data_IF_110712527389
#
_entry.id   IF_110712527389
#
_cell.length_a   1.000
_cell.length_b   1.000
_cell.length_c   1.000
_cell.angle_alpha   90.00
_cell.angle_beta   90.00
_cell.angle_gamma   90.00
#
_symmetry.space_group_name_H-M   'P 1'
#
loop_
_entity.id
_entity.type
_entity.pdbx_description
1 polymer ?
#
# COMPACT_ATOMS: atom_id res chain seq x y z
N UNK A 1 23.36 61.03 53.94
CA UNK A 1 23.93 59.98 54.12
C UNK A 1 22.77 58.35 54.38
N UNK A 2 22.05 58.56 55.46
CA UNK A 2 21.04 57.17 55.79
C UNK A 2 20.21 57.21 55.24
N UNK A 3 19.48 58.32 54.44
CA UNK A 3 18.58 57.98 53.54
C UNK A 3 18.71 57.91 52.01
N UNK A 4 19.87 57.64 51.51
CA UNK A 4 20.43 57.41 50.57
C UNK A 4 20.66 56.52 49.96
N UNK A 5 21.12 55.41 51.48
CA UNK A 5 21.19 54.61 51.65
C UNK A 5 20.18 53.15 51.77
N UNK A 6 19.02 53.53 52.62
CA UNK A 6 17.61 52.77 52.37
C UNK A 6 16.90 52.88 51.02
N UNK A 7 17.09 53.85 49.83
CA UNK A 7 16.74 54.48 48.96
C UNK A 7 17.31 53.40 47.90
N UNK A 8 18.38 53.01 48.08
CA UNK A 8 19.40 52.46 47.19
C UNK A 8 19.05 50.75 47.72
N UNK A 9 19.08 50.49 48.78
CA UNK A 9 18.66 48.87 48.70
C UNK A 9 17.22 48.58 49.03
N UNK A 10 16.27 49.69 48.42
CA UNK A 10 14.52 48.94 48.39
C UNK A 10 14.83 48.61 46.74
N UNK A 11 15.23 49.53 45.70
CA UNK A 11 15.70 49.73 44.45
C UNK A 11 16.29 48.40 44.21
N UNK A 12 17.46 47.82 45.24
CA UNK A 12 18.35 46.78 44.76
C UNK A 12 16.88 45.63 44.90
N UNK A 13 16.04 45.75 45.88
CA UNK A 13 15.13 44.77 46.08
C UNK A 13 14.06 44.20 45.34
N UNK A 14 13.73 45.50 45.04
CA UNK A 14 12.50 45.68 43.45
C UNK A 14 13.47 45.33 42.39
N UNK A 15 14.55 45.59 41.55
CA UNK A 15 15.29 44.96 40.96
C UNK A 15 15.57 43.67 41.22
N UNK A 16 15.69 43.11 42.16
CA UNK A 16 15.94 41.07 41.96
C UNK A 16 14.41 40.57 42.28
N UNK A 17 13.33 41.36 42.87
CA UNK A 17 12.34 40.73 42.55
C UNK A 17 11.47 41.43 41.36
N UNK A 18 12.14 41.85 40.70
CA UNK A 18 11.19 41.73 39.14
C UNK A 18 11.73 41.36 38.27
N UNK A 19 13.63 40.94 38.42
CA UNK A 19 14.06 39.78 38.11
C UNK A 19 13.41 38.33 38.04
N UNK A 20 13.47 38.21 39.56
CA UNK A 20 12.96 36.48 39.78
C UNK A 20 11.37 36.68 39.29
N UNK A 21 10.21 37.72 38.83
CA UNK A 21 9.15 37.46 38.23
C UNK A 21 9.26 37.50 36.93
N UNK A 22 9.96 38.26 36.45
CA UNK A 22 10.53 38.08 34.80
C UNK A 22 10.76 36.61 33.87
N UNK A 23 11.35 36.13 35.37
CA UNK A 23 11.98 34.20 35.09
C UNK A 23 10.84 33.48 35.43
N UNK A 24 9.78 33.90 35.68
CA UNK A 24 8.49 33.14 36.39
C UNK A 24 7.49 32.76 35.24
N UNK A 25 7.95 33.92 34.16
CA UNK A 25 7.22 34.33 33.15
C UNK A 25 7.01 33.31 31.96
N UNK A 26 8.34 33.10 32.19
CA UNK A 26 9.13 32.35 31.08
C UNK A 26 8.92 30.25 31.20
N UNK A 27 7.68 30.29 32.19
CA UNK A 27 7.18 28.90 33.01
C UNK A 27 6.64 28.76 31.11
N UNK A 28 7.26 28.21 29.95
CA UNK A 28 6.77 28.18 29.03
C UNK A 28 5.94 26.87 28.55
N UNK A 29 4.96 27.55 27.68
CA UNK A 29 4.80 26.28 26.35
C UNK A 29 5.91 26.37 25.51
N UNK A 30 6.67 25.33 26.24
CA UNK A 30 7.94 25.03 25.57
C UNK A 30 7.35 23.92 23.94
N UNK A 31 7.12 24.19 22.79
CA UNK A 31 6.90 23.68 21.54
C UNK A 31 7.47 21.79 21.77
N UNK A 32 6.44 21.26 21.23
CA UNK A 32 7.30 19.82 21.94
C UNK A 32 7.95 19.26 20.86
N UNK A 33 9.04 18.79 21.24
CA UNK A 33 10.13 18.41 20.44
C UNK A 33 9.83 17.23 19.80
N UNK A 34 10.01 17.23 18.48
CA UNK A 34 9.77 16.23 17.29
C UNK A 34 11.07 15.42 17.60
N UNK A 35 11.41 14.04 17.25
CA UNK A 35 11.66 13.41 17.85
C UNK A 35 11.64 12.02 16.47
N UNK A 36 12.22 11.45 15.60
CA UNK A 36 11.78 10.55 14.72
C UNK A 36 12.87 9.11 15.12
N UNK A 37 12.44 8.21 15.06
CA UNK A 37 12.44 6.83 15.71
C UNK A 37 12.63 5.63 14.30
N UNK A 38 13.38 4.71 14.36
CA UNK A 38 13.75 3.63 13.62
C UNK A 38 12.96 2.27 13.70
N UNK A 39 12.48 2.01 12.75
CA UNK A 39 12.37 0.67 12.89
C UNK A 39 13.17 -0.04 13.22
N UNK A 40 13.18 -1.49 14.17
CA UNK A 40 14.57 -2.16 14.10
C UNK A 40 13.68 -3.62 13.77
N UNK A 41 12.92 -3.75 14.59
CA UNK A 41 11.80 -5.19 14.24
C UNK A 41 10.24 -4.84 13.91
N UNK A 42 10.06 -6.03 13.10
CA UNK A 42 8.39 -6.11 12.80
C UNK A 42 8.18 -7.48 13.12
N UNK A 43 7.21 -7.53 14.01
CA UNK A 43 6.10 -9.03 14.36
C UNK A 43 4.97 -8.84 12.96
N UNK A 44 5.52 -9.81 11.85
CA UNK A 44 4.02 -9.79 11.70
C UNK A 44 2.77 -10.62 11.37
N UNK A 45 1.85 -10.65 11.56
CA UNK A 45 1.02 -11.33 11.65
C UNK A 45 0.02 -11.61 10.36
N UNK A 46 -1.03 -13.10 10.62
CA UNK A 46 -1.83 -13.04 9.63
C UNK A 46 -2.25 -11.42 8.95
N UNK A 47 -3.03 -11.27 9.48
CA UNK A 47 -3.67 -9.54 9.59
C UNK A 47 -3.16 -8.48 10.53
N UNK A 48 -1.99 -7.41 10.01
CA UNK A 48 -1.58 -6.46 10.84
C UNK A 48 -0.46 -7.14 10.96
N UNK A 49 0.60 -5.95 11.15
CA UNK A 49 1.77 -6.31 12.36
C UNK A 49 2.24 -5.26 12.95
N UNK A 50 2.70 -6.26 13.87
CA UNK A 50 3.71 -5.12 15.55
C UNK A 50 4.66 -4.77 15.02
N UNK A 51 4.95 -3.07 15.12
CA UNK A 51 5.76 -2.49 14.84
C UNK A 51 6.84 -2.04 15.96
N UNK A 52 8.58 -2.02 16.25
CA UNK A 52 9.11 -1.93 16.97
C UNK A 52 10.26 -0.78 16.85
N UNK A 53 10.36 0.09 17.34
CA UNK A 53 10.82 1.17 17.04
C UNK A 53 11.67 1.87 18.30
N UNK A 54 13.07 2.41 17.50
CA UNK A 54 13.92 2.81 18.87
C UNK A 54 14.49 3.90 19.06
N UNK A 55 14.83 5.00 19.64
CA UNK A 55 15.12 5.97 19.80
C UNK A 55 15.87 6.54 20.88
N UNK A 56 17.39 7.29 20.73
CA UNK A 56 17.65 7.93 22.33
C UNK A 56 17.40 9.60 21.67
N UNK A 57 17.20 9.98 23.66
CA UNK A 57 16.78 11.20 23.68
C UNK A 57 17.18 11.72 24.89
N UNK A 58 17.78 12.94 25.02
CA UNK A 58 18.27 14.07 26.42
C UNK A 58 17.18 14.52 26.61
N UNK A 59 16.64 14.35 27.45
CA UNK A 59 15.95 15.19 28.24
C UNK A 59 16.28 16.11 29.71
N UNK A 60 15.53 17.37 29.59
CA UNK A 60 16.09 18.07 30.75
C UNK A 60 15.33 17.50 32.12
N UNK A 61 15.84 18.10 33.28
CA UNK A 61 15.23 17.58 34.49
C UNK A 61 13.93 18.28 34.85
N UNK A 62 12.86 17.70 34.97
CA UNK A 62 11.17 17.85 34.81
C UNK A 62 10.63 17.96 34.06
N UNK A 63 9.40 18.16 33.25
CA UNK A 63 8.52 17.55 32.42
C UNK A 63 9.56 17.89 31.17
N UNK A 64 9.11 17.11 30.00
CA UNK A 64 9.23 17.23 28.41
C UNK A 64 8.39 16.73 28.17
N UNK A 65 8.25 17.18 26.71
CA UNK A 65 6.74 17.22 25.85
C UNK A 65 7.61 16.87 24.57
N UNK A 66 7.33 15.57 24.24
CA UNK A 66 7.64 15.04 22.87
C UNK A 66 7.14 14.69 21.82
N UNK A 67 7.29 14.38 20.73
CA UNK A 67 6.67 14.12 19.44
C UNK A 67 7.19 12.99 18.58
N UNK A 68 7.01 11.83 18.54
CA UNK A 68 7.41 11.00 17.76
C UNK A 68 6.59 11.17 16.53
N UNK A 69 7.28 11.47 15.33
CA UNK A 69 7.17 11.42 14.12
C UNK A 69 7.56 10.33 12.70
N UNK A 70 6.68 10.31 11.87
CA UNK A 70 6.92 9.50 10.96
C UNK A 70 6.37 8.05 10.82
N UNK A 71 5.01 7.85 11.13
CA UNK A 71 4.38 6.69 11.93
C UNK A 71 3.30 6.94 11.13
N UNK A 72 2.89 5.34 10.66
CA UNK A 72 1.48 4.94 10.02
C UNK A 72 0.69 5.23 10.42
N UNK A 73 -0.34 5.89 9.85
CA UNK A 73 -1.82 6.65 9.88
C UNK A 73 -2.63 5.38 10.09
N UNK A 74 -1.88 4.06 10.04
CA UNK A 74 -2.81 2.66 10.07
C UNK A 74 -2.47 2.36 11.22
N UNK A 75 -1.99 2.88 12.58
CA UNK A 75 -1.65 2.41 13.52
C UNK A 75 -3.23 2.23 14.49
N UNK A 76 -3.19 1.29 15.06
CA UNK A 76 -4.42 0.88 16.27
C UNK A 76 -3.84 1.95 17.61
N UNK A 77 -4.68 3.10 18.26
CA UNK A 77 -4.13 4.02 19.09
C UNK A 77 -4.14 3.35 20.11
N UNK A 78 -4.96 2.11 20.64
CA UNK A 78 -5.17 1.04 21.69
C UNK A 78 -3.90 0.42 21.96
N UNK A 79 -2.89 0.00 21.06
CA UNK A 79 -2.02 -0.42 20.83
C UNK A 79 -0.53 -0.19 21.29
N UNK A 80 -0.60 1.56 21.46
CA UNK A 80 0.66 2.09 21.71
C UNK A 80 1.42 1.94 22.85
N UNK A 81 2.25 1.38 23.13
CA UNK A 81 3.13 0.82 24.21
C UNK A 81 4.63 1.69 24.17
N UNK A 82 4.67 2.34 25.18
CA UNK A 82 6.24 3.25 24.97
C UNK A 82 6.52 2.75 26.42
N UNK A 83 8.12 2.02 26.17
CA UNK A 83 9.16 1.71 27.70
C UNK A 83 10.19 2.47 27.13
N UNK A 84 10.56 2.90 28.35
CA UNK A 84 11.41 3.97 28.77
C UNK A 84 12.94 3.22 29.69
N UNK A 85 13.85 4.05 30.30
CA UNK A 85 14.62 3.74 31.56
C UNK A 85 13.92 3.86 32.63
N UNK A 86 14.27 3.40 33.42
CA UNK A 86 13.57 3.23 34.95
C UNK A 86 14.11 4.76 35.79
N UNK A 87 14.70 5.94 35.34
CA UNK A 87 14.84 6.93 35.75
C UNK A 87 13.56 8.32 35.02
N UNK A 88 13.39 7.45 33.98
CA UNK A 88 12.28 8.37 33.34
C UNK A 88 10.68 7.62 33.73
N UNK A 89 9.55 8.83 33.84
CA UNK A 89 8.34 8.30 34.16
C UNK A 89 7.37 8.49 33.06
N UNK A 90 6.76 7.71 32.68
CA UNK A 90 5.71 8.14 31.10
C UNK A 90 4.56 9.08 31.64
N UNK A 91 4.49 9.98 31.78
CA UNK A 91 2.99 10.52 32.15
C UNK A 91 1.70 10.72 31.57
N UNK A 92 1.60 10.55 30.23
CA UNK A 92 0.59 10.74 29.05
C UNK A 92 1.14 10.53 27.41
N UNK A 93 0.34 9.40 26.87
CA UNK A 93 1.02 8.95 25.69
C UNK A 93 -0.53 9.28 24.89
N UNK A 94 -0.37 10.28 23.74
CA UNK A 94 -1.43 10.50 22.82
C UNK A 94 -1.26 10.34 21.52
N UNK A 95 -1.89 10.11 20.49
CA UNK A 95 -1.70 9.92 18.85
C UNK A 95 -2.60 10.94 18.72
N UNK A 96 -2.10 11.39 17.32
CA UNK A 96 -3.07 12.42 16.21
C UNK A 96 -2.81 12.48 14.82
N UNK A 97 -3.42 12.23 14.37
CA UNK A 97 -3.45 12.40 12.61
C UNK A 97 -2.53 13.63 12.20
N UNK A 98 -1.35 13.39 11.85
CA UNK A 98 -1.12 14.75 10.64
C UNK A 98 -1.45 14.53 9.32
N UNK A 99 -2.03 15.58 8.85
CA UNK A 99 -2.68 15.90 7.77
C UNK A 99 -2.02 16.47 6.44
N UNK A 100 -1.01 17.52 7.47
CA UNK A 100 -0.31 18.74 6.72
C UNK A 100 1.21 17.99 6.50
N UNK A 101 1.54 17.03 7.19
CA UNK A 101 3.03 16.79 7.01
C UNK A 101 2.63 16.00 5.52
N UNK A 102 2.52 15.68 4.50
CA UNK A 102 2.70 14.96 3.37
C UNK A 102 4.36 14.74 3.71
N UNK A 103 4.49 13.00 3.54
CA UNK A 103 6.21 13.29 3.60
C UNK A 103 6.98 13.33 2.73
N UNK A 104 7.79 13.85 2.87
CA UNK A 104 8.87 14.39 1.51
C UNK A 104 8.84 13.22 0.60
N UNK A 105 8.71 13.42 -0.36
CA UNK A 105 8.24 12.12 -1.51
C UNK A 105 9.82 11.47 -1.62
N UNK A 106 9.76 10.23 -1.61
CA UNK A 106 10.91 9.26 -1.50
C UNK A 106 11.76 9.99 -2.56
N UNK A 107 12.71 9.58 -3.23
CA UNK A 107 13.69 10.16 -4.25
C UNK A 107 12.55 9.32 -5.42
N UNK A 108 12.28 8.20 -5.13
CA UNK A 108 11.50 7.39 -6.75
C UNK A 108 10.28 8.28 -7.04
N UNK A 109 9.36 9.16 -5.79
CA UNK A 109 8.01 9.39 -5.93
C UNK A 109 8.77 11.39 -6.39
N UNK A 110 9.57 11.61 -6.10
CA UNK A 110 9.65 13.08 -6.73
C UNK A 110 10.47 12.54 -8.01
N UNK A 111 10.99 11.83 -8.75
CA UNK A 111 11.60 11.59 -9.85
C UNK A 111 10.39 11.62 -10.70
N UNK A 112 8.84 10.45 -10.32
CA UNK A 112 7.82 10.20 -10.96
C UNK A 112 7.19 11.55 -11.23
N UNK A 113 7.00 12.94 -10.13
CA UNK A 113 6.06 13.64 -10.21
C UNK A 113 6.63 15.00 -10.85
N UNK A 114 8.45 15.03 -11.33
CA UNK A 114 9.35 15.55 -11.85
C UNK A 114 8.87 15.51 -13.06
N UNK A 115 9.06 14.00 -13.55
CA UNK A 115 8.92 13.32 -14.96
C UNK A 115 7.36 13.83 -15.92
N UNK A 116 6.25 13.70 -14.88
CA UNK A 116 5.13 13.88 -15.14
C UNK A 116 4.72 15.89 -15.47
N UNK A 117 5.55 16.37 -14.76
CA UNK A 117 5.47 18.15 -15.09
C UNK A 117 6.45 18.27 -16.37
N UNK A 118 7.56 17.29 -16.73
CA UNK A 118 8.60 17.68 -18.04
C UNK A 118 7.32 16.91 -19.07
N UNK A 119 6.80 16.25 -18.62
CA UNK A 119 5.28 15.37 -20.19
C UNK A 119 4.65 16.50 -19.89
N UNK A 120 3.52 17.17 -18.82
CA UNK A 120 2.68 18.22 -19.10
C UNK A 120 3.08 18.79 -20.05
N UNK A 121 4.52 19.72 -19.92
CA UNK A 121 4.73 20.39 -20.45
C UNK A 121 4.63 20.59 -22.44
N UNK A 122 5.25 19.64 -22.59
CA UNK A 122 5.48 19.02 -23.63
C UNK A 122 4.49 19.12 -24.47
N UNK A 123 3.47 18.14 -23.66
CA UNK A 123 1.96 17.51 -23.99
C UNK A 123 1.49 19.37 -24.47
N UNK A 124 1.53 20.41 -23.69
CA UNK A 124 1.13 21.80 -23.62
C UNK A 124 1.40 22.18 -24.89
N UNK A 125 3.11 22.14 -25.19
CA UNK A 125 3.62 22.65 -26.44
C UNK A 125 3.30 22.12 -27.39
N UNK A 126 2.70 20.76 -27.85
CA UNK A 126 2.62 19.99 -28.97
C UNK A 126 0.78 20.59 -29.15
N UNK A 127 -0.06 20.79 -28.45
CA UNK A 127 -1.29 20.98 -28.09
C UNK A 127 -1.43 22.59 -28.68
N UNK A 128 -0.79 23.25 -28.19
CA UNK A 128 -0.11 24.55 -28.75
C UNK A 128 0.08 24.87 -30.45
N UNK A 129 1.05 24.11 -30.90
CA UNK A 129 1.02 24.02 -31.93
C UNK A 129 0.22 23.16 -32.81
N UNK A 130 -0.61 22.48 -32.28
CA UNK A 130 -1.62 21.73 -33.16
C UNK A 130 -3.52 22.47 -33.48
N UNK A 131 -3.13 23.72 -32.21
CA UNK A 131 -4.04 24.84 -31.87
C UNK A 131 -4.09 25.66 -33.38
N UNK A 132 -2.44 26.03 -33.54
CA UNK A 132 -2.29 27.07 -34.74
C UNK A 132 -2.83 26.43 -35.68
N UNK A 133 -2.13 25.48 -36.27
CA UNK A 133 -2.54 24.37 -36.96
C UNK A 133 -4.06 24.27 -37.44
N UNK A 134 -5.20 24.17 -36.15
CA UNK A 134 -6.74 24.15 -36.40
C UNK A 134 -7.11 25.37 -37.21
N UNK A 135 -6.25 26.88 -35.92
CA UNK A 135 -6.70 28.11 -36.50
C UNK A 135 -6.64 28.30 -37.97
N UNK A 136 -5.27 28.23 -38.35
CA UNK A 136 -5.61 28.31 -40.00
C UNK A 136 -6.26 27.65 -40.53
N UNK A 137 -6.75 26.16 -40.21
CA UNK A 137 -7.62 25.69 -40.83
C UNK A 137 -9.05 26.37 -40.93
N UNK A 138 -9.18 27.01 -39.83
CA UNK A 138 -10.57 27.70 -39.58
C UNK A 138 -10.73 29.11 -40.54
N UNK A 139 -9.53 29.55 -40.51
CA UNK A 139 -9.29 30.60 -41.27
C UNK A 139 -9.62 30.59 -42.84
N UNK A 140 -9.06 29.34 -43.36
CA UNK A 140 -8.69 28.16 -44.33
C UNK A 140 -10.48 28.44 -45.32
N UNK A 141 -11.12 27.61 -44.12
CA UNK A 141 -12.74 27.63 -44.55
C UNK A 141 -13.57 28.60 -44.34
N UNK A 142 -13.21 29.71 -43.26
CA UNK A 142 -13.84 31.19 -43.61
C UNK A 142 -13.39 31.67 -44.98
N UNK A 143 -12.48 32.10 -45.21
CA UNK A 143 -11.98 32.51 -46.49
C UNK A 143 -12.81 32.11 -47.57
N UNK A 144 -12.64 30.83 -47.70
CA UNK A 144 -13.51 29.83 -48.98
C UNK A 144 -14.98 30.24 -48.82
N UNK A 145 -16.06 30.45 -47.76
CA UNK A 145 -17.34 31.15 -47.35
C UNK A 145 -16.77 32.22 -47.95
N UNK A 146 -16.37 33.62 -47.68
CA UNK A 146 -16.46 34.95 -48.08
C UNK A 146 -16.32 35.36 -49.55
N UNK A 147 -15.17 34.47 -50.60
CA UNK A 147 -15.05 34.48 -51.72
C UNK A 147 -16.39 34.14 -52.52
N UNK A 148 -17.15 33.02 -52.19
CA UNK A 148 -18.56 32.41 -52.42
C UNK A 148 -19.43 33.37 -52.83
N UNK A 149 -19.30 34.04 -51.36
CA UNK A 149 -20.78 34.95 -51.32
C UNK A 149 -20.43 36.72 -52.03
N UNK A 150 -19.54 37.15 -52.38
CA UNK A 150 -19.15 38.74 -52.29
C UNK A 150 -18.59 38.79 -53.72
N UNK A 151 -18.38 37.53 -54.96
CA UNK A 151 -17.87 37.62 -55.95
C UNK A 151 -18.28 36.37 -57.55
N UNK A 152 -18.43 37.00 -58.30
CA UNK A 152 -18.51 36.36 -59.82
C UNK A 152 -17.32 35.85 -59.91
N UNK A 153 -16.68 34.61 -59.62
CA UNK A 153 -15.47 33.74 -59.99
C UNK A 153 -15.19 32.78 -61.19
N UNK A 154 -14.05 33.72 -62.25
CA UNK A 154 -13.92 32.35 -63.27
C UNK A 154 -13.49 31.22 -62.82
N UNK A 155 -13.60 30.26 -64.12
CA UNK A 155 -12.84 28.85 -63.78
C UNK A 155 -11.39 28.58 -63.73
N UNK A 156 -10.92 29.82 -63.91
CA UNK A 156 -9.23 29.35 -63.98
C UNK A 156 -8.84 29.62 -62.33
N UNK A 157 -9.85 30.84 -61.46
CA UNK A 157 -9.96 31.12 -60.45
C UNK A 157 -10.09 30.13 -59.35
N UNK A 158 -11.06 29.28 -59.91
CA UNK A 158 -11.75 28.60 -58.88
C UNK A 158 -10.67 27.53 -59.03
N UNK A 159 -10.13 27.17 -60.88
CA UNK A 159 -9.45 25.73 -60.19
C UNK A 159 -7.55 26.16 -59.61
N UNK A 160 -7.30 27.12 -59.50
CA UNK A 160 -6.23 27.90 -58.89
C UNK A 160 -6.35 27.55 -57.01
N UNK A 161 -7.66 28.32 -57.12
CA UNK A 161 -8.15 28.44 -55.55
C UNK A 161 -8.36 26.69 -54.97
N UNK A 162 -9.32 25.47 -55.61
CA UNK A 162 -9.06 24.09 -55.23
C UNK A 162 -7.76 23.98 -55.30
N UNK A 163 -6.60 23.93 -55.84
CA UNK A 163 -5.03 23.80 -55.81
C UNK A 163 -4.39 23.77 -54.60
N UNK A 164 -4.98 25.16 -54.65
CA UNK A 164 -4.32 25.88 -53.10
C UNK A 164 -4.86 25.33 -52.01
N UNK A 165 -5.92 25.32 -51.51
CA UNK A 165 -6.67 24.75 -50.64
C UNK A 165 -6.45 23.07 -50.26
N UNK A 166 -6.56 22.46 -51.45
CA UNK A 166 -5.83 21.08 -51.37
C UNK A 166 -4.70 20.94 -50.88
N UNK A 167 -3.19 21.53 -51.33
CA UNK A 167 -2.13 21.54 -50.73
C UNK A 167 -2.00 21.83 -49.02
N UNK A 168 -2.93 23.49 -49.08
CA UNK A 168 -2.20 23.62 -47.77
C UNK A 168 -2.92 22.75 -46.65
N UNK A 169 -4.23 22.58 -46.80
CA UNK A 169 -5.34 21.77 -46.32
C UNK A 169 -4.79 20.42 -46.12
N UNK A 170 -3.95 19.35 -46.90
CA UNK A 170 -3.20 18.50 -46.91
C UNK A 170 -2.23 18.61 -45.73
N UNK A 171 -0.94 19.75 -45.93
CA UNK A 171 0.03 20.09 -45.39
C UNK A 171 -0.34 20.21 -43.84
N UNK A 172 -1.42 21.07 -43.68
CA UNK A 172 -2.26 20.59 -42.33
C UNK A 172 -2.71 19.95 -41.22
N UNK A 173 -3.25 18.96 -42.12
CA UNK A 173 -3.51 17.69 -41.39
C UNK A 173 -2.96 17.03 -41.53
N UNK A 174 -1.49 16.70 -42.32
CA UNK A 174 -0.41 16.04 -41.72
C UNK A 174 0.36 16.48 -40.87
N UNK A 175 0.37 17.42 -40.61
CA UNK A 175 0.76 18.03 -39.13
C UNK A 175 0.24 18.31 -37.78
N UNK A 176 -1.38 18.17 -37.98
CA UNK A 176 -2.48 17.92 -36.81
C UNK A 176 -1.91 15.83 -37.01
N UNK A 177 -1.58 15.40 -37.51
CA UNK A 177 -1.74 14.08 -37.39
C UNK A 177 -0.81 13.54 -36.78
N UNK A 178 0.62 14.27 -37.00
CA UNK A 178 1.65 14.21 -36.76
C UNK A 178 2.03 14.67 -35.12
N UNK A 179 1.48 15.57 -35.00
CA UNK A 179 1.60 16.33 -33.55
C UNK A 179 0.16 15.45 -32.42
N UNK A 180 -0.81 15.05 -32.81
CA UNK A 180 -1.85 14.03 -32.14
C UNK A 180 -0.79 12.70 -31.74
N UNK A 181 -0.05 12.14 -32.78
CA UNK A 181 0.64 11.16 -32.55
C UNK A 181 1.94 11.33 -31.13
N UNK A 182 2.08 12.41 -31.30
CA UNK A 182 3.32 12.41 -30.40
C UNK A 182 2.83 13.24 -29.12
N UNK A 183 1.70 13.44 -28.86
CA UNK A 183 0.62 14.10 -28.10
C UNK A 183 0.41 13.17 -26.90
N UNK A 184 -0.55 12.12 -28.03
CA UNK A 184 -0.98 10.93 -27.54
C UNK A 184 0.01 9.65 -26.71
N UNK A 185 1.26 9.43 -27.25
CA UNK A 185 2.19 8.83 -27.22
C UNK A 185 2.83 9.60 -25.55
N UNK A 186 2.73 11.12 -25.50
CA UNK A 186 3.22 11.50 -24.29
C UNK A 186 2.11 11.07 -22.95
N UNK A 187 0.83 11.00 -23.48
CA UNK A 187 -0.04 11.22 -22.63
C UNK A 187 -0.11 9.68 -22.30
N UNK A 188 0.17 8.87 -22.76
CA UNK A 188 0.78 7.16 -22.80
C UNK A 188 1.67 6.89 -21.28
N UNK A 189 2.32 7.91 -21.13
CA UNK A 189 3.84 8.14 -20.03
C UNK A 189 3.36 8.60 -18.66
N UNK A 190 2.62 9.81 -19.44
CA UNK A 190 2.01 9.96 -18.32
C UNK A 190 0.60 9.25 -17.27
N UNK A 191 0.42 8.69 -18.19
CA UNK A 191 -0.98 7.68 -17.71
C UNK A 191 0.05 6.27 -16.53
N UNK A 192 1.18 6.27 -17.57
CA UNK A 192 2.11 4.84 -16.84
C UNK A 192 2.55 5.22 -15.83
N UNK A 193 3.34 6.77 -15.31
CA UNK A 193 3.54 7.08 -14.40
C UNK A 193 2.61 7.60 -13.45
N UNK A 194 1.59 7.81 -13.41
CA UNK A 194 0.24 8.28 -12.46
C UNK A 194 -0.25 6.61 -11.95
N UNK A 195 -0.24 5.87 -12.41
CA UNK A 195 -0.26 4.39 -12.35
C UNK A 195 0.72 3.97 -11.33
N UNK A 196 2.27 4.24 -11.25
CA UNK A 196 3.32 4.34 -10.71
C UNK A 196 3.05 4.58 -9.63
N UNK A 197 2.69 6.05 -9.14
CA UNK A 197 2.54 6.85 -8.07
C UNK A 197 1.28 6.65 -7.23
N UNK A 198 0.15 5.85 -8.35
CA UNK A 198 -0.79 5.49 -7.17
C UNK A 198 -0.79 3.74 -6.62
N UNK A 199 0.37 3.16 -7.04
CA UNK A 199 0.77 1.70 -6.87
C UNK A 199 1.65 1.96 -5.41
N UNK A 200 2.71 3.31 -5.33
CA UNK A 200 3.45 3.48 -4.48
C UNK A 200 2.61 4.49 -3.14
N UNK A 201 1.31 4.69 -3.38
CA UNK A 201 -0.01 4.85 -2.51
C UNK A 201 0.78 6.56 -2.34
N UNK A 202 1.11 7.42 -3.12
CA UNK A 202 1.43 8.84 -3.06
C UNK A 202 0.76 9.41 -2.55
N UNK A 203 -0.43 9.60 -2.70
CA UNK A 203 -1.88 10.60 -1.95
C UNK A 203 -2.58 10.37 -1.26
N UNK A 204 -2.14 9.08 -0.38
CA UNK A 204 -3.09 8.52 0.64
C UNK A 204 -2.00 8.81 2.01
N UNK A 205 -0.17 9.31 2.33
CA UNK A 205 0.29 9.34 3.04
C UNK A 205 0.23 10.41 3.80
N UNK A 206 -1.19 10.27 4.95
CA UNK A 206 -1.19 10.57 6.56
C UNK A 206 -0.11 10.13 6.88
N UNK A 207 0.78 11.09 8.23
CA UNK A 207 1.24 9.98 9.24
C UNK A 207 0.63 10.35 10.14
N UNK A 208 0.77 9.34 11.50
CA UNK A 208 0.62 9.71 12.82
C UNK A 208 1.50 9.99 13.69
N UNK A 209 1.33 10.80 14.47
CA UNK A 209 1.84 11.50 15.65
C UNK A 209 1.99 10.91 16.98
N UNK A 210 3.33 10.75 17.66
CA UNK A 210 2.14 10.23 18.98
C UNK A 210 3.13 11.49 20.04
N UNK A 211 1.75 11.85 20.55
CA UNK A 211 2.53 13.20 21.30
C UNK A 211 2.89 12.56 22.80
N UNK A 212 3.98 12.72 23.70
CA UNK A 212 4.24 11.71 24.86
C UNK A 212 4.86 13.22 25.91
N UNK A 213 4.33 12.97 27.04
CA UNK A 213 4.69 13.58 27.83
C UNK A 213 5.68 12.91 29.16
N UNK A 214 6.73 13.24 29.52
CA UNK A 214 7.58 12.51 30.32
C UNK A 214 8.28 13.08 31.13
N UNK A 215 8.34 13.05 32.14
CA UNK A 215 8.90 13.98 33.32
C UNK A 215 10.47 12.50 33.90
N UNK A 216 11.58 13.60 34.05
CA UNK A 216 12.46 13.30 34.26
C UNK A 216 13.27 13.96 35.58
N UNK A 217 13.61 13.10 37.25
CA UNK A 217 13.85 13.74 37.91
C UNK A 217 15.54 14.87 37.64
N UNK A 218 16.15 14.11 36.86
CA UNK A 218 17.49 15.01 36.47
C UNK A 218 17.67 14.86 35.12
N UNK A 219 18.71 15.90 34.53
CA UNK A 219 18.48 15.83 33.16
C UNK A 219 19.41 14.56 32.54
N UNK A 220 19.28 13.95 31.87
CA UNK A 220 19.34 12.49 31.43
C UNK A 220 19.41 11.75 29.91
N UNK A 221 20.17 10.81 29.44
CA UNK A 221 20.15 10.50 28.48
C UNK A 221 19.07 9.27 28.62
N UNK A 222 17.84 8.67 28.23
CA UNK A 222 17.08 7.82 27.85
C UNK A 222 17.06 6.92 26.57
N UNK A 223 16.93 5.78 26.38
CA UNK A 223 16.26 5.28 25.45
C UNK A 223 14.64 5.39 25.40
N UNK A 224 14.24 4.87 24.32
CA UNK A 224 12.66 5.31 24.18
C UNK A 224 12.65 4.01 23.30
N UNK A 225 11.62 2.77 23.67
CA UNK A 225 11.02 1.64 22.73
C UNK A 225 9.55 2.04 22.36
N UNK A 226 8.75 2.00 21.32
CA UNK A 226 8.04 2.46 21.01
C UNK A 226 7.71 1.06 20.16
N UNK A 227 6.79 0.31 20.63
CA UNK A 227 5.36 -0.81 20.23
C UNK A 227 4.36 -0.40 19.97
N UNK A 228 3.86 -0.48 18.57
CA UNK A 228 2.40 -0.52 18.25
C UNK A 228 1.88 -1.47 16.96
N UNK A 229 0.30 -1.41 16.90
CA UNK A 229 -0.10 -2.06 15.90
C UNK A 229 -0.39 -1.45 14.69
N UNK A 230 -0.02 -2.12 13.43
CA UNK A 230 -0.31 -1.32 12.47
C UNK A 230 -1.73 -2.62 11.41
N UNK A 231 -2.43 -1.99 10.62
CA UNK A 231 -3.32 -2.33 9.86
C UNK A 231 -2.88 -2.62 8.44
N UNK A 232 -3.36 -3.16 7.33
CA UNK A 232 -2.67 -3.20 6.12
C UNK A 232 -1.40 -3.73 6.27
N UNK A 233 -1.27 -5.12 6.79
CA UNK A 233 0.08 -5.84 6.40
C UNK A 233 0.24 -7.51 6.84
N UNK A 234 0.71 -8.12 6.19
CA UNK A 234 0.58 -9.03 6.86
C UNK A 234 1.32 -10.47 5.91
N UNK A 235 1.28 -11.28 6.41
CA UNK A 235 2.00 -13.08 5.66
C UNK A 235 1.12 -13.92 5.49
N UNK A 236 1.27 -14.88 4.52
CA UNK A 236 0.62 -16.06 4.06
C UNK A 236 1.48 -17.13 4.23
N UNK A 237 1.41 -18.16 4.72
CA UNK A 237 2.15 -19.26 4.30
C UNK A 237 1.89 -19.89 2.55
N UNK A 238 2.98 -20.28 2.16
CA UNK A 238 3.20 -20.73 0.69
C UNK A 238 4.40 -21.83 0.90
N UNK A 239 4.44 -22.97 -0.02
CA UNK A 239 5.16 -23.56 0.39
C UNK A 239 5.90 -24.65 -0.89
N UNK A 240 6.99 -24.67 -1.39
CA UNK A 240 7.29 -25.49 -2.40
C UNK A 240 8.02 -26.65 -2.13
N UNK A 241 7.20 -27.74 -2.96
CA UNK A 241 7.59 -29.19 -2.82
C UNK A 241 8.51 -29.54 -3.86
N UNK A 242 9.38 -29.92 -3.77
CA UNK A 242 10.85 -30.14 -4.96
C UNK A 242 11.19 -31.81 -4.87
N UNK A 243 11.16 -32.48 -5.55
CA UNK A 243 11.58 -33.97 -6.06
C UNK A 243 12.75 -33.88 -7.62
N UNK A 244 13.60 -34.34 -6.47
CA UNK A 244 15.33 -33.99 -7.69
C UNK A 244 15.30 -35.26 -7.76
N UNK A 245 15.55 -36.15 -7.28
CA UNK A 245 16.01 -37.53 -7.56
C UNK A 245 14.59 -38.69 -6.66
N UNK A 246 14.02 -39.19 -7.35
CA UNK A 246 13.09 -40.70 -7.05
C UNK A 246 13.72 -41.45 -5.78
N UNK A 247 14.89 -41.01 -4.70
CA UNK A 247 15.68 -41.21 -3.85
C UNK A 247 15.34 -42.07 -2.70
N UNK A 248 14.60 -41.01 -1.88
CA UNK A 248 14.09 -41.59 -0.66
C UNK A 248 13.20 -40.28 -0.07
N UNK A 249 13.57 -38.99 -0.71
CA UNK A 249 12.84 -38.05 0.02
C UNK A 249 12.31 -36.77 -0.98
N UNK A 250 11.20 -35.79 -0.19
CA UNK A 250 11.33 -34.77 -1.42
C UNK A 250 11.56 -33.59 -0.44
N UNK A 251 12.11 -32.36 -0.90
CA UNK A 251 12.12 -31.26 -0.17
C UNK A 251 10.85 -30.44 0.05
N UNK A 252 11.08 -29.80 1.02
CA UNK A 252 9.64 -28.77 1.58
C UNK A 252 10.56 -27.89 1.62
N UNK A 253 10.32 -26.92 1.13
CA UNK A 253 10.68 -25.26 1.01
C UNK A 253 9.17 -24.57 1.88
N UNK A 254 9.56 -24.30 3.44
CA UNK A 254 8.32 -23.62 3.80
C UNK A 254 8.78 -21.79 4.09
N UNK A 255 7.78 -21.43 3.17
CA UNK A 255 8.10 -19.60 2.73
C UNK A 255 6.50 -18.81 3.50
N UNK A 256 6.54 -17.66 3.65
CA UNK A 256 5.82 -16.57 3.97
C UNK A 256 6.03 -15.76 2.65
N UNK A 257 4.55 -15.34 2.00
CA UNK A 257 4.36 -14.63 1.36
C UNK A 257 4.24 -13.36 2.22
N UNK A 258 4.98 -11.86 2.51
CA UNK A 258 5.38 -11.08 3.66
C UNK A 258 4.22 -10.10 2.52
N UNK A 259 3.74 -8.68 3.20
CA UNK A 259 3.61 -7.34 2.65
C UNK A 259 3.31 -6.60 3.65
N UNK A 260 3.43 -5.46 2.63
CA UNK A 260 3.43 -4.08 4.26
C UNK A 260 2.53 -2.86 3.08
N UNK A 261 1.72 -2.14 3.51
CA UNK A 261 1.12 -1.31 3.03
C UNK A 261 0.57 -0.54 4.31
N UNK A 262 1.14 -0.35 4.86
CA UNK A 262 1.42 0.74 6.61
C UNK A 262 2.02 2.46 5.95
N UNK A 263 2.08 2.73 5.10
CA UNK A 263 2.67 3.94 3.98
C UNK A 263 3.95 4.07 5.36
N UNK A 264 4.65 2.91 5.48
CA UNK A 264 5.76 3.32 6.27
C UNK A 264 7.14 2.02 5.50
N UNK A 265 8.22 2.65 5.13
CA UNK A 265 8.74 1.27 4.43
C UNK A 265 9.84 0.99 5.37
N UNK A 266 9.87 -0.47 5.40
CA UNK A 266 10.88 -1.49 6.78
C UNK A 266 11.77 -2.11 6.03
N UNK A 267 12.69 -0.81 6.29
CA UNK A 267 14.19 -1.20 5.54
C UNK A 267 15.44 -1.97 7.12
N UNK A 268 15.66 -3.24 6.49
CA UNK A 268 17.05 -3.74 7.07
C UNK A 268 16.17 -4.35 8.51
N UNK A 269 14.84 -4.74 8.84
CA UNK A 269 14.49 -4.79 10.02
C UNK A 269 14.63 -6.58 10.54
N UNK A 270 14.46 -6.80 12.09
CA UNK A 270 14.45 -7.68 12.39
C UNK A 270 13.20 -8.34 12.13
N UNK A 271 12.83 -9.51 11.45
CA UNK A 271 11.69 -10.16 11.11
C UNK A 271 11.10 -10.99 11.58
N UNK A 272 10.22 -11.26 12.23
CA UNK A 272 8.88 -12.39 13.58
C UNK A 272 7.95 -12.64 12.49
N UNK A 273 7.51 -13.65 12.11
CA UNK A 273 6.08 -14.09 11.52
C UNK A 273 5.48 -14.82 12.58
N UNK A 274 4.11 -14.26 13.12
CA UNK A 274 3.09 -15.02 13.90
C UNK A 274 2.26 -15.68 13.48
N UNK A 275 1.39 -16.68 13.95
CA UNK A 275 0.16 -16.98 13.18
C UNK A 275 -1.11 -15.94 14.72
N UNK A 276 -1.03 -15.21 15.79
CA UNK A 276 -1.50 -15.02 16.61
C UNK A 276 -2.44 -13.64 16.30
N UNK A 277 -3.02 -13.55 16.85
CA UNK A 277 -4.13 -11.93 16.73
C UNK A 277 -3.09 -10.90 17.37
N UNK A 278 -2.52 -10.00 16.89
CA UNK A 278 -1.77 -9.07 17.60
C UNK A 278 -2.69 -7.82 18.56
N UNK A 279 -4.14 -8.31 18.20
CA UNK A 279 -5.20 -7.52 18.88
C UNK A 279 -6.44 -8.05 19.63
N UNK A 280 -6.10 -9.63 19.82
CA UNK A 280 -6.95 -10.15 20.74
C UNK A 280 -6.39 -9.79 21.83
N UNK A 281 -8.01 -9.34 22.76
CA UNK A 281 -8.01 -8.85 24.32
C UNK A 281 -6.94 -10.06 24.91
N UNK A 282 -6.82 -9.28 26.54
CA UNK A 282 -5.87 -10.21 27.17
C UNK A 282 -7.11 -10.44 28.10
N UNK A 283 -7.99 -10.45 27.62
CA UNK A 283 -9.51 -10.97 28.58
C UNK A 283 -9.04 -12.54 28.62
N UNK A 284 -9.36 -13.20 29.74
CA UNK A 284 -9.43 -14.78 30.07
C UNK A 284 -10.47 -15.51 28.66
N UNK A 285 -10.14 -16.46 28.01
CA UNK A 285 -11.05 -16.87 27.31
C UNK A 285 -11.75 -17.44 27.99
N UNK A 286 -13.27 -17.48 27.38
CA UNK A 286 -14.52 -18.01 27.95
C UNK A 286 -14.82 -19.47 27.52
N UNK A 287 -14.64 -20.67 28.21
CA UNK A 287 -14.92 -22.33 28.00
C UNK A 287 -16.71 -21.99 27.38
N UNK A 288 -16.86 -22.01 26.14
CA UNK A 288 -18.58 -22.12 25.25
C UNK A 288 -18.75 -23.81 25.67
N UNK A 289 -19.38 -24.08 26.55
CA UNK A 289 -20.24 -25.50 26.63
C UNK A 289 -20.88 -25.92 25.03
N UNK A 290 -19.61 -26.88 24.45
CA UNK A 290 -20.47 -27.80 23.56
C UNK A 290 -21.71 -28.66 23.69
N UNK A 291 -23.19 -28.06 23.04
CA UNK A 291 -24.37 -28.62 23.52
C UNK A 291 -24.53 -29.51 22.22
N UNK A 292 -24.38 -31.17 22.46
CA UNK A 292 -24.68 -31.94 21.87
C UNK A 292 -26.39 -31.78 21.26
N UNK A 293 -27.11 -31.13 20.29
CA UNK A 293 -28.48 -31.32 19.96
C UNK A 293 -28.40 -32.31 19.05
N UNK A 294 -29.45 -33.63 19.83
CA UNK A 294 -29.86 -34.20 19.36
C UNK A 294 -30.70 -34.09 18.36
N UNK A 295 -30.93 -34.61 17.08
CA UNK A 295 -31.98 -34.37 15.79
C UNK A 295 -32.24 -32.89 15.55
N UNK A 296 -31.71 -32.83 14.09
CA UNK A 296 -31.96 -31.96 13.48
C UNK A 296 -33.28 -32.37 12.56
N UNK A 297 -34.62 -32.13 12.77
CA UNK A 297 -35.86 -32.36 12.13
C UNK A 297 -35.51 -31.67 10.72
N UNK A 298 -35.68 -32.49 9.53
CA UNK A 298 -35.61 -31.79 8.32
C UNK A 298 -36.84 -31.46 7.84
N UNK A 299 -36.95 -29.81 7.95
CA UNK A 299 -37.88 -29.28 7.66
C UNK A 299 -37.82 -28.90 6.11
N UNK A 300 -38.65 -29.85 5.32
CA UNK A 300 -38.47 -29.38 4.20
C UNK A 300 -39.96 -28.05 3.52
N UNK A 301 -39.42 -26.86 3.43
CA UNK A 301 -39.74 -25.76 3.38
C UNK A 301 -40.01 -25.86 1.72
N UNK A 302 -41.05 -25.59 0.99
CA UNK A 302 -41.81 -25.60 -0.24
C UNK A 302 -41.35 -24.51 0.08
N UNK A 303 -40.98 -24.48 -1.88
CA UNK A 303 -40.86 -22.94 -2.56
C UNK A 303 -42.06 -22.29 -3.31
N UNK A 304 -42.58 -20.79 -2.37
CA UNK A 304 -43.21 -19.70 -2.48
C UNK A 304 -42.71 -18.80 -1.97
N UNK A 305 -42.22 -17.89 -2.57
CA UNK A 305 -42.12 -16.45 -2.56
C UNK A 305 -42.12 -16.13 -1.51
N UNK A 306 -40.70 -15.63 -1.10
CA UNK A 306 -40.65 -14.14 -0.26
C UNK A 306 -39.02 -13.32 -0.30
N UNK A 307 -38.64 -12.50 -0.01
CA UNK A 307 -37.55 -11.80 -0.75
C UNK A 307 -36.41 -11.97 0.26
N UNK A 308 -34.69 -12.20 -0.12
CA UNK A 308 -33.65 -12.38 0.94
C UNK A 308 -32.96 -11.33 1.28
N UNK A 309 -33.73 -11.49 2.47
CA UNK A 309 -32.19 -10.78 3.44
C UNK A 309 -31.24 -11.44 3.76
N UNK A 310 -29.84 -10.70 3.09
CA UNK A 310 -28.33 -12.19 3.37
C UNK A 310 -28.01 -12.15 4.60
N UNK A 311 -28.11 -12.74 5.18
CA UNK A 311 -27.32 -13.13 6.37
C UNK A 311 -26.90 -14.99 6.36
N UNK A 312 -25.36 -14.67 6.61
CA UNK A 312 -24.60 -15.89 6.00
C UNK A 312 -24.71 -17.37 6.97
N UNK A 313 -24.74 -18.41 6.23
CA UNK A 313 -23.91 -19.49 5.71
C UNK A 313 -24.63 -20.73 5.45
N UNK A 314 -23.36 -21.14 4.33
CA UNK A 314 -23.32 -22.53 3.90
C UNK A 314 -22.11 -23.00 2.78
N UNK A 315 -21.21 -23.72 3.17
CA UNK A 315 -20.48 -24.04 2.40
C UNK A 315 -20.57 -24.43 0.59
N UNK A 316 -19.90 -24.26 -0.46
CA UNK A 316 -19.94 -24.62 -1.74
C UNK A 316 -18.20 -24.93 -1.80
N UNK A 317 -17.83 -26.15 -1.81
CA UNK A 317 -16.93 -26.39 -2.38
C UNK A 317 -16.63 -26.86 -3.72
N UNK A 318 -15.49 -26.14 -4.78
CA UNK A 318 -15.24 -25.92 -5.96
C UNK A 318 -15.91 -25.17 -7.28
N UNK A 319 -15.38 -24.05 -7.37
CA UNK A 319 -14.76 -23.89 -8.19
C UNK A 319 -14.46 -22.07 -8.62
N UNK A 320 -12.61 -21.53 -8.43
CA UNK A 320 -12.42 -20.52 -8.43
C UNK A 320 -11.76 -19.99 -9.44
N UNK A 321 -11.74 -19.98 -10.63
CA UNK A 321 -11.67 -18.72 -11.71
C UNK A 321 -13.14 -18.64 -11.86
N UNK A 322 -13.44 -17.64 -10.80
CA UNK A 322 -14.91 -17.00 -11.13
C UNK A 322 -14.43 -15.54 -10.36
N UNK A 323 -14.40 -14.37 -11.25
CA UNK A 323 -14.56 -13.02 -10.52
C UNK A 323 -15.58 -12.93 -9.73
N UNK A 324 -15.51 -12.98 -8.37
CA UNK A 324 -16.37 -12.21 -7.42
C UNK A 324 -15.98 -10.63 -7.21
N UNK A 325 -16.35 -10.15 -8.00
CA UNK A 325 -17.17 -8.53 -8.06
C UNK A 325 -17.43 -8.38 -6.69
N UNK A 326 -16.49 -7.23 -6.17
CA UNK A 326 -16.84 -6.60 -4.95
C UNK A 326 -16.75 -4.63 -5.57
N UNK A 327 -17.97 -4.10 -5.04
CA UNK A 327 -18.50 -2.89 -5.47
C UNK A 327 -17.95 -2.04 -7.11
N UNK A 328 -18.82 -2.96 -8.29
CA UNK A 328 -18.77 -1.72 -9.53
C UNK A 328 -18.97 0.01 -8.82
N UNK A 329 -18.02 0.41 -8.35
CA UNK A 329 -17.90 1.68 -8.86
C UNK A 329 -17.97 2.17 -10.38
N UNK A 330 -19.35 2.63 -10.83
CA UNK A 330 -18.86 2.80 -12.42
C UNK A 330 -17.45 3.21 -12.63
N UNK A 331 -17.03 2.88 -13.96
CA UNK A 331 -16.03 2.93 -14.52
C UNK A 331 -15.29 4.31 -14.85
N UNK A 332 -17.02 5.09 -15.00
CA UNK A 332 -16.66 7.08 -14.40
C UNK A 332 -15.98 7.48 -13.24
N UNK A 333 -16.63 6.75 -12.31
CA UNK A 333 -16.00 7.25 -10.83
C UNK A 333 -14.41 6.95 -10.48
N UNK A 334 -14.31 5.90 -10.74
CA UNK A 334 -12.98 5.34 -10.95
C UNK A 334 -11.61 6.27 -11.43
N UNK A 335 -12.43 6.27 -13.11
CA UNK A 335 -11.05 7.36 -13.96
C UNK A 335 -11.14 8.69 -13.11
N UNK A 336 -12.62 9.47 -12.99
CA UNK A 336 -12.59 10.85 -12.31
C UNK A 336 -11.49 10.87 -11.03
N UNK A 337 -11.64 9.63 -10.04
CA UNK A 337 -10.77 9.41 -8.71
C UNK A 337 -9.24 9.20 -9.15
N UNK A 338 -9.02 8.77 -10.52
CA UNK A 338 -7.56 8.84 -10.59
C UNK A 338 -7.12 9.89 -11.33
N UNK A 339 -7.73 10.96 -12.19
CA UNK A 339 -7.66 12.28 -13.10
C UNK A 339 -8.06 13.14 -12.70
N UNK A 340 -8.66 13.39 -11.73
CA UNK A 340 -9.25 14.56 -11.09
C UNK A 340 -10.60 15.24 -11.39
N UNK A 341 -11.58 15.80 -10.93
CA UNK A 341 -12.68 15.86 -11.26
C UNK A 341 -12.57 17.44 -13.06
N UNK A 342 -11.67 17.73 -13.25
CA UNK A 342 -11.23 18.85 -14.27
C UNK A 342 -10.73 18.17 -15.21
N UNK A 343 -11.55 16.58 -15.73
CA UNK A 343 -10.84 15.89 -16.92
C UNK A 343 -12.16 15.54 -17.48
N UNK A 344 -12.54 16.82 -18.50
CA UNK A 344 -13.34 17.11 -19.86
C UNK A 344 -13.08 16.17 -20.96
N UNK A 345 -12.06 15.55 -21.31
CA UNK A 345 -12.13 14.98 -22.49
C UNK A 345 -12.86 13.89 -22.69
N UNK A 346 -13.67 13.49 -23.67
CA UNK A 346 -14.51 12.30 -24.35
C UNK A 346 -13.12 11.22 -24.76
N UNK A 347 -13.01 10.38 -23.48
CA UNK A 347 -12.06 9.24 -24.00
C UNK A 347 -12.59 8.22 -24.95
N UNK A 348 -11.81 8.38 -26.25
CA UNK A 348 -12.50 7.15 -26.70
C UNK A 348 -12.23 5.71 -26.79
N UNK A 349 -13.21 4.91 -26.08
CA UNK A 349 -13.09 3.68 -25.19
C UNK A 349 -12.30 2.58 -25.89
N UNK A 350 -13.07 2.50 -27.48
CA UNK A 350 -12.48 2.24 -28.53
C UNK A 350 -11.09 2.02 -29.27
N UNK A 351 -9.82 2.62 -29.01
CA UNK A 351 -8.70 2.25 -29.38
C UNK A 351 -8.18 1.15 -29.03
N UNK A 352 -7.85 0.28 -30.04
CA UNK A 352 -6.94 -0.84 -30.25
C UNK A 352 -6.14 -1.39 -29.76
N UNK A 353 -5.29 -0.14 -29.06
CA UNK A 353 -4.28 -0.51 -28.16
C UNK A 353 -4.77 -0.23 -26.63
N UNK A 354 -6.21 -0.28 -26.17
CA UNK A 354 -6.72 -0.53 -24.87
C UNK A 354 -7.04 -2.11 -24.96
N UNK A 355 -7.19 -2.67 -25.95
CA UNK A 355 -7.84 -4.19 -26.36
C UNK A 355 -6.23 -4.59 -25.83
N UNK A 356 -4.65 -4.15 -26.32
CA UNK A 356 -3.92 -4.48 -26.40
C UNK A 356 -2.90 -4.22 -25.14
N UNK A 357 -3.58 -3.54 -24.11
CA UNK A 357 -3.28 -3.10 -22.70
C UNK A 357 -4.15 -4.11 -22.18
N UNK A 358 -4.94 -3.96 -22.32
CA UNK A 358 -5.54 -5.36 -21.88
C UNK A 358 -5.21 -6.73 -21.85
N UNK A 359 -5.32 -6.73 -22.78
CA UNK A 359 -4.41 -8.37 -23.06
C UNK A 359 -3.44 -8.59 -22.72
N UNK A 360 -2.43 -7.62 -22.20
CA UNK A 360 -0.98 -7.75 -21.69
C UNK A 360 -1.14 -7.56 -19.88
N UNK A 361 -1.97 -6.93 -19.23
CA UNK A 361 -1.73 -7.27 -18.35
C UNK A 361 -2.40 -8.07 -17.04
N UNK A 362 -1.15 -9.21 -16.75
CA UNK A 362 -2.31 -9.65 -15.52
C UNK A 362 -2.45 -8.82 -14.46
N UNK A 363 -3.61 -9.58 -14.10
CA UNK A 363 -4.30 -8.65 -12.91
C UNK A 363 -3.53 -8.59 -11.82
N UNK A 364 -2.97 -7.00 -11.37
CA UNK A 364 -2.22 -7.40 -9.66
C UNK A 364 -2.39 -8.07 -8.86
N UNK A 365 -2.10 -9.27 -8.49
CA UNK A 365 -2.53 -10.58 -7.76
C UNK A 365 -3.09 -9.52 -6.58
N UNK A 366 -4.42 -9.29 -6.56
CA UNK A 366 -5.26 -9.35 -4.86
C UNK A 366 -4.84 -10.39 -4.15
N UNK A 367 -4.22 -10.29 -3.05
CA UNK A 367 -3.54 -10.82 -2.67
C UNK A 367 -4.92 -11.18 -1.70
N UNK A 368 -5.69 -12.00 -2.05
CA UNK A 368 -6.86 -11.89 -0.84
C UNK A 368 -6.05 -12.85 0.41
N UNK A 369 -5.61 -12.26 1.18
CA UNK A 369 -5.30 -13.27 1.96
C UNK A 369 -7.05 -14.14 2.73
N UNK A 370 -7.33 -15.46 2.22
CA UNK A 370 -8.30 -16.40 3.22
C UNK A 370 -7.71 -16.27 4.65
N UNK A 371 -8.20 -15.94 5.50
CA UNK A 371 -8.19 -15.84 7.30
C UNK A 371 -8.64 -17.21 7.12
N UNK A 372 -7.54 -17.99 8.04
CA UNK A 372 -7.90 -19.47 7.97
C UNK A 372 -7.98 -19.67 8.99
N UNK A 373 -8.94 -19.98 10.01
CA UNK A 373 -9.18 -20.59 11.24
C UNK A 373 -8.12 -21.68 11.36
N UNK A 374 -7.04 -21.12 12.01
CA UNK A 374 -5.78 -21.72 12.79
C UNK A 374 -6.35 -22.12 14.13
N UNK A 375 -6.18 -23.62 14.36
CA UNK A 375 -6.69 -23.58 15.93
C UNK A 375 -5.66 -23.22 16.62
N UNK A 376 -6.14 -22.97 17.95
CA UNK A 376 -5.54 -21.93 18.71
C UNK A 376 -4.34 -21.91 19.45
N UNK A 377 -3.08 -22.04 18.43
CA UNK A 377 -1.75 -22.48 18.70
C UNK A 377 -1.05 -21.13 18.13
N UNK A 378 -0.39 -20.08 18.87
CA UNK A 378 0.38 -19.26 18.69
C UNK A 378 1.57 -19.00 18.18
N UNK A 379 1.87 -19.52 17.11
CA UNK A 379 3.57 -19.63 16.46
C UNK A 379 4.26 -18.34 16.38
N UNK A 380 5.24 -18.19 16.79
CA UNK A 380 6.27 -17.15 16.17
C UNK A 380 7.47 -18.19 15.62
N UNK A 381 7.63 -17.57 14.11
CA UNK A 381 9.45 -17.96 13.56
C UNK A 381 9.91 -16.36 13.48
N UNK A 382 11.04 -16.44 14.15
CA UNK A 382 11.58 -15.85 13.61
C UNK A 382 12.69 -15.61 12.94
N UNK A 383 12.57 -15.08 11.76
CA UNK A 383 13.99 -15.04 10.84
C UNK A 383 15.08 -14.62 10.75
N UNK A 384 16.36 -15.43 10.51
CA UNK A 384 17.51 -15.30 11.19
C UNK A 384 18.44 -13.83 10.64
N UNK A 385 17.48 -13.43 9.29
CA UNK A 385 18.29 -12.51 8.53
C UNK A 385 17.66 -11.41 8.78
N UNK A 386 17.64 -10.39 8.38
CA UNK A 386 17.11 -8.98 8.44
C UNK A 386 17.00 -8.90 7.32
N UNK A 387 15.14 -8.08 7.00
CA UNK A 387 14.23 -8.08 5.77
C UNK A 387 14.30 -6.69 5.34
N UNK A 388 13.89 -6.67 4.18
CA UNK A 388 13.65 -4.94 3.89
C UNK A 388 12.05 -5.13 3.22
N UNK A 389 10.98 -4.61 3.06
CA UNK A 389 9.52 -5.03 3.36
C UNK A 389 8.97 -3.32 2.66
N UNK A 390 9.45 -2.89 1.34
CA UNK A 390 8.64 -1.26 1.23
C UNK A 390 7.84 -1.22 1.24
N UNK A 391 6.46 0.09 1.40
CA UNK A 391 5.27 0.00 1.67
C UNK A 391 4.65 -0.06 0.53
N UNK A 392 4.83 -1.05 -0.60
CA UNK A 392 3.95 -0.38 -2.08
C UNK A 392 2.88 -1.75 -2.23
N UNK A 393 2.96 -2.73 -1.30
CA UNK A 393 1.52 -3.76 -1.38
C UNK A 393 1.88 -4.66 -2.10
N UNK A 394 3.10 -4.97 -2.59
CA UNK A 394 3.88 -6.01 -3.00
C UNK A 394 4.26 -7.48 -2.48
N UNK A 395 3.81 -8.62 -2.57
CA UNK A 395 4.08 -9.26 -1.81
C UNK A 395 5.61 -10.01 -1.87
N UNK A 396 6.58 -10.19 -0.80
CA UNK A 396 7.81 -10.53 -0.67
C UNK A 396 7.72 -11.96 -0.21
N UNK A 397 8.64 -13.02 -0.61
CA UNK A 397 8.84 -14.16 -0.27
C UNK A 397 10.01 -14.28 1.00
N UNK A 398 9.88 -14.89 2.00
CA UNK A 398 10.09 -15.03 3.24
C UNK A 398 11.20 -16.29 3.36
N UNK A 399 11.86 -16.56 3.74
CA UNK A 399 11.99 -18.25 3.53
C UNK A 399 11.97 -18.55 5.46
N UNK A 400 11.31 -19.49 5.88
CA UNK A 400 10.94 -20.00 7.15
C UNK A 400 11.88 -21.08 7.49
N UNK A 401 11.53 -21.70 6.41
CA UNK A 401 12.69 -23.70 6.59
C UNK A 401 12.35 -24.11 5.65
N UNK A 402 13.51 -24.78 5.67
CA UNK A 402 13.35 -26.23 4.94
C UNK A 402 13.60 -27.50 5.66
N UNK A 403 13.35 -28.15 4.76
CA UNK A 403 12.47 -29.90 5.56
C UNK A 403 13.10 -31.02 4.28
N UNK A 404 13.90 -32.08 4.62
CA UNK A 404 13.87 -33.56 3.51
C UNK A 404 13.36 -34.18 4.48
N UNK A 405 11.93 -34.11 4.01
CA UNK A 405 10.71 -35.50 4.15
C UNK A 405 11.13 -36.94 3.08
N UNK A 406 10.55 -37.69 4.67
CA UNK A 406 10.81 -39.05 3.83
C UNK A 406 9.61 -39.59 3.13
N UNK A 407 9.79 -40.05 1.79
CA UNK A 407 9.06 -40.33 0.71
C UNK A 407 9.08 -41.65 0.23
N UNK A 408 7.77 -42.17 -0.44
CA UNK A 408 7.84 -43.58 -0.88
C UNK A 408 7.31 -42.99 -1.68
N UNK A 409 7.70 -43.33 -3.64
CA UNK A 409 7.05 -43.18 -4.85
C UNK A 409 6.91 -44.62 -5.16
N UNK A 410 5.35 -44.27 -6.11
CA UNK A 410 4.83 -45.41 -6.28
C UNK A 410 4.16 -45.00 -7.84
N UNK A 411 4.23 -45.78 -8.96
CA UNK A 411 3.63 -45.47 -10.05
C UNK A 411 2.25 -46.57 -9.88
N UNK A 412 1.34 -45.79 -10.63
CA UNK A 412 -0.61 -45.53 -10.26
C UNK A 412 -0.79 -45.44 -11.69
N UNK A 413 -1.32 -45.98 -12.57
CA UNK A 413 -2.06 -46.06 -14.14
C UNK A 413 -3.59 -46.75 -13.95
N UNK A 414 -4.08 -46.05 -14.54
CA UNK A 414 -5.53 -46.59 -14.92
C UNK A 414 -5.78 -46.97 -16.33
N UNK A 415 -5.32 -47.26 -17.02
CA UNK A 415 -5.44 -47.37 -18.76
C UNK A 415 -6.92 -47.54 -19.60
N UNK A 416 -8.06 -47.68 -18.45
CA UNK A 416 -9.24 -47.47 -18.58
C UNK A 416 -9.46 -46.14 -18.51
N UNK A 417 -9.33 -45.47 -18.06
CA UNK A 417 -9.21 -43.84 -17.89
C UNK A 417 -8.31 -43.42 -18.40
N UNK A 418 -7.07 -43.12 -18.15
CA UNK A 418 -5.87 -42.52 -18.83
C UNK A 418 -4.89 -43.46 -19.27
N UNK A 419 -4.53 -43.21 -20.43
CA UNK A 419 -3.52 -44.60 -20.88
C UNK A 419 -2.15 -44.00 -20.27
N UNK A 420 -1.78 -42.53 -19.67
CA UNK A 420 -0.74 -42.49 -18.86
C UNK A 420 -0.45 -42.69 -17.33
N UNK A 421 1.29 -43.04 -17.07
CA UNK A 421 1.39 -43.91 -15.72
C UNK A 421 1.78 -42.25 -14.87
N UNK A 422 1.35 -42.53 -13.33
CA UNK A 422 1.20 -41.23 -12.84
C UNK A 422 2.33 -41.56 -11.89
N UNK A 423 3.19 -40.85 -10.96
CA UNK A 423 4.35 -41.17 -10.56
C UNK A 423 3.36 -40.11 -8.91
N UNK A 424 3.21 -40.91 -8.05
CA UNK A 424 2.96 -40.52 -6.63
C UNK A 424 4.16 -40.74 -5.55
N UNK A 425 4.05 -39.40 -4.72
CA UNK A 425 4.55 -39.14 -4.12
C UNK A 425 4.00 -39.98 -2.29
N UNK A 426 4.58 -40.35 -1.54
CA UNK A 426 3.30 -40.51 -0.34
C UNK A 426 4.42 -40.41 0.81
N UNK A 427 4.67 -38.95 1.20
CA UNK A 427 5.24 -38.47 2.04
C UNK A 427 4.70 -38.60 3.51
N UNK A 428 5.36 -38.83 4.47
CA UNK A 428 5.02 -38.85 5.84
C UNK A 428 6.08 -38.41 7.01
N UNK A 429 5.62 -37.75 8.27
CA UNK A 429 6.27 -36.64 8.95
C UNK A 429 6.30 -35.30 9.09
N UNK A 430 4.94 -34.90 7.84
CA UNK A 430 5.10 -33.46 7.77
C UNK A 430 4.02 -32.92 9.21
N UNK A 431 3.30 -34.07 9.69
CA UNK A 431 2.14 -33.61 10.97
C UNK A 431 3.09 -32.94 11.63
N UNK A 432 4.16 -33.18 12.21
CA UNK A 432 4.86 -32.69 13.15
C UNK A 432 5.88 -31.15 13.26
N UNK A 433 5.08 -30.79 11.89
CA UNK A 433 6.16 -29.66 11.54
C UNK A 433 5.61 -28.49 11.86
N UNK A 434 4.56 -28.36 12.13
CA UNK A 434 3.55 -27.06 12.73
C UNK A 434 3.48 -26.09 11.48
N UNK A 435 3.34 -27.10 10.35
CA UNK A 435 2.91 -26.40 9.48
C UNK A 435 2.09 -25.23 9.12
N UNK A 436 1.47 -24.11 8.79
CA UNK A 436 1.01 -23.49 8.65
C UNK A 436 -0.05 -23.95 7.40
N UNK A 437 -1.28 -23.71 7.32
CA UNK A 437 -1.98 -23.93 6.37
C UNK A 437 -1.66 -22.83 4.91
N UNK A 438 -1.37 -23.06 3.79
CA UNK A 438 -1.45 -22.58 2.57
C UNK A 438 -0.69 -23.44 1.54
N UNK A 439 -0.68 -22.87 0.42
CA UNK A 439 -0.73 -23.92 -1.11
C UNK A 439 0.49 -24.23 -1.09
N UNK A 440 0.65 -24.89 -2.18
CA UNK A 440 2.01 -25.87 -2.50
C UNK A 440 2.08 -25.86 -3.24
N UNK A 441 2.99 -25.20 -4.15
CA UNK A 441 3.61 -25.82 -5.52
C UNK A 441 4.61 -26.40 -5.37
N UNK A 442 4.54 -27.47 -6.46
CA UNK A 442 4.60 -28.58 -6.48
C UNK A 442 5.87 -28.61 -7.75
N UNK A 443 7.41 -29.01 -7.73
CA UNK A 443 8.82 -28.80 -8.48
C UNK A 443 8.96 -30.41 -8.98
N UNK A 444 9.44 -30.55 -9.96
CA UNK A 444 10.35 -31.91 -10.16
C UNK A 444 11.43 -31.89 -11.22
N UNK A 445 12.45 -32.10 -10.66
CA UNK A 445 13.97 -31.97 -11.21
C UNK A 445 13.55 -30.10 -11.78
N UNK A 446 13.33 -29.44 -10.95
CA UNK A 446 13.26 -27.41 -10.62
C UNK A 446 12.13 -26.99 -11.63
N UNK A 447 11.51 -27.82 -12.48
CA UNK A 447 10.43 -27.45 -13.29
C UNK A 447 8.90 -27.73 -12.73
N UNK A 448 8.66 -26.72 -12.68
CA UNK A 448 6.84 -26.74 -11.91
C UNK A 448 6.10 -27.27 -12.69
N UNK A 449 5.67 -28.09 -12.15
CA UNK A 449 4.73 -29.03 -12.51
C UNK A 449 3.10 -28.35 -12.18
N UNK A 450 2.45 -27.57 -11.06
CA UNK A 450 1.60 -26.78 -11.07
C UNK A 450 1.13 -26.70 -9.52
N UNK A 451 0.28 -26.19 -8.22
CA UNK A 451 -0.18 -25.88 -7.68
C UNK A 451 -0.77 -27.29 -7.06
N UNK A 452 -1.00 -26.76 -5.58
CA UNK A 452 -1.82 -28.13 -4.60
C UNK A 452 -3.20 -27.40 -4.65
N UNK A 453 -4.39 -28.13 -4.85
CA UNK A 453 -5.47 -27.30 -4.82
C UNK A 453 -6.18 -27.82 -3.18
#
# INVERSE_FOLDING_TARGET
>A
MKNLFQITKTITIVLLLCSFFCSALIAQNEAPTSIKTNIHAVKLHLQGAEVMRKTSVNLKAGRNHLVFTNLSAKLYEQTIQVSTGKQVKVISVTSKQNFIERRQATPRIKALNDSLEVLRDAIDLLENERGSYEEEQALLKQNRSMKSSQQNLTVAELQSMSEFYRKRNFDINKNITRLTKKSTKLNRQVFDHKLQLYELNADKRAMAEIFLVVEAEVATSTDFDLRYVVSDAGWAAIYDLEASNFSSTINLEYRALTYNNTGVDWNDVELTLSTGDPLQSMLQPSLSVWNLAGSSSYQINTIANINISVNNNRAIQQQVIQERSYYKLNKEDEIRTILGEDFEEEIDYNTVDFERYRKNQPDAPNVVMETLEVPEFNADFKIEKPYTIPSDRKPYSVEIKQFDLPTTYKYYAVPKLDKDAFLLAQVVGWEDLDLVSGPINIYNNKKYIGQSR
#
